data_IF_782866933774
#
_entry.id   IF_782866933774
#
_cell.length_a   1.000
_cell.length_b   1.000
_cell.length_c   1.000
_cell.angle_alpha   90.00
_cell.angle_beta   90.00
_cell.angle_gamma   90.00
#
_symmetry.space_group_name_H-M   'P 1'
#
loop_
_entity.id
_entity.type
_entity.pdbx_description
1 polymer ?
#
# COMPACT_ATOMS: atom_id res chain seq x y z
N UNK A 1 3.17 -8.20 30.21
CA UNK A 1 1.96 -7.04 30.03
C UNK A 1 0.60 -6.93 29.33
N UNK A 2 0.40 -8.21 29.44
CA UNK A 2 -0.60 -8.60 27.93
C UNK A 2 -2.14 -8.73 28.94
N UNK A 3 -1.88 -8.18 30.50
CA UNK A 3 -3.15 -7.84 31.54
C UNK A 3 -3.97 -6.91 31.86
N UNK A 4 -3.53 -6.00 30.85
CA UNK A 4 -4.52 -4.83 31.64
C UNK A 4 -5.07 -4.53 30.24
N UNK A 5 -6.02 -5.40 29.82
CA UNK A 5 -6.63 -4.66 28.53
C UNK A 5 -7.94 -5.30 28.76
N UNK A 6 -9.46 -4.82 28.41
CA UNK A 6 -11.30 -5.09 29.07
C UNK A 6 -10.95 -6.70 28.49
N UNK A 7 -11.86 -7.07 28.76
CA UNK A 7 -12.47 -8.75 28.01
C UNK A 7 -12.49 -8.63 27.01
N UNK A 8 -12.79 -7.72 26.25
CA UNK A 8 -13.35 -7.58 24.55
C UNK A 8 -11.98 -7.63 23.80
N UNK A 9 -10.94 -7.50 24.71
CA UNK A 9 -9.45 -7.29 24.11
C UNK A 9 -8.89 -8.61 23.97
N UNK A 10 -9.43 -9.53 24.75
CA UNK A 10 -9.07 -11.01 25.14
C UNK A 10 -9.45 -12.07 24.15
N UNK A 11 -11.32 -11.55 23.82
CA UNK A 11 -11.61 -12.32 22.53
C UNK A 11 -11.32 -11.89 21.10
N UNK A 12 -10.61 -10.96 21.09
CA UNK A 12 -9.91 -10.58 20.03
C UNK A 12 -8.67 -11.15 19.64
N UNK A 13 -7.77 -11.58 20.76
CA UNK A 13 -6.59 -11.49 20.59
C UNK A 13 -6.64 -13.61 20.49
N UNK A 14 -7.96 -14.05 21.42
CA UNK A 14 -8.02 -15.33 21.40
C UNK A 14 -8.12 -15.82 19.92
N UNK A 15 -9.62 -15.16 19.30
CA UNK A 15 -9.98 -15.30 17.83
C UNK A 15 -9.08 -14.97 16.84
N UNK A 16 -8.28 -14.16 17.02
CA UNK A 16 -7.03 -13.85 15.96
C UNK A 16 -5.97 -14.93 16.40
N UNK A 17 -5.74 -16.00 17.20
CA UNK A 17 -4.84 -16.65 17.50
C UNK A 17 -5.14 -18.49 17.13
N UNK A 18 -6.53 -18.35 17.23
CA UNK A 18 -7.30 -19.63 16.68
C UNK A 18 -7.87 -18.99 15.67
N UNK A 19 -8.10 -18.16 14.84
CA UNK A 19 -8.55 -18.31 13.70
C UNK A 19 -7.41 -17.63 12.65
N UNK A 20 -6.16 -17.98 12.96
CA UNK A 20 -5.19 -17.33 12.10
C UNK A 20 -5.35 -18.27 10.84
N UNK A 21 -6.41 -19.21 10.33
CA UNK A 21 -6.42 -19.85 9.03
C UNK A 21 -7.76 -19.26 8.64
N UNK A 22 -8.49 -18.86 7.51
CA UNK A 22 -10.01 -18.98 7.40
C UNK A 22 -10.09 -20.09 7.46
N UNK A 23 -11.87 -20.30 8.25
CA UNK A 23 -12.06 -21.02 9.25
C UNK A 23 -11.71 -22.36 8.22
N UNK A 24 -11.26 -23.81 8.59
CA UNK A 24 -10.59 -24.83 8.37
C UNK A 24 -12.00 -25.38 7.87
N UNK A 25 -11.92 -25.34 6.55
CA UNK A 25 -13.15 -25.93 5.18
C UNK A 25 -13.00 -27.59 5.49
N UNK A 26 -13.48 -27.85 6.11
CA UNK A 26 -14.08 -29.73 6.02
C UNK A 26 -14.12 -29.65 4.75
N UNK A 27 -13.45 -31.03 4.58
CA UNK A 27 -12.78 -31.81 3.46
C UNK A 27 -14.36 -31.88 2.38
N UNK A 28 -15.43 -31.60 3.20
CA UNK A 28 -16.62 -31.97 2.88
C UNK A 28 -17.31 -30.54 2.25
N UNK A 29 -16.55 -29.31 2.30
CA UNK A 29 -17.16 -28.52 1.55
C UNK A 29 -16.78 -28.03 0.15
N UNK A 30 -17.31 -29.08 -0.48
CA UNK A 30 -16.39 -29.13 -1.69
C UNK A 30 -17.45 -28.55 -3.21
N UNK A 31 -17.65 -26.96 -2.73
CA UNK A 31 -18.16 -26.21 -4.03
C UNK A 31 -17.65 -24.61 -3.74
N UNK A 32 -17.73 -24.00 -5.44
CA UNK A 32 -17.40 -22.70 -4.99
C UNK A 32 -18.07 -21.87 -4.06
N UNK A 33 -19.35 -22.54 -3.71
CA UNK A 33 -20.18 -21.61 -3.01
C UNK A 33 -20.42 -21.17 -2.08
N UNK A 34 -19.26 -22.36 -0.71
CA UNK A 34 -19.09 -22.38 0.54
C UNK A 34 -17.75 -21.41 0.66
N UNK A 35 -16.77 -21.54 -0.37
CA UNK A 35 -15.80 -20.41 -0.56
C UNK A 35 -15.92 -19.28 -0.29
N UNK A 36 -17.11 -18.71 -0.77
CA UNK A 36 -17.54 -17.38 -0.81
C UNK A 36 -18.24 -16.37 0.42
N UNK A 37 -18.99 -17.88 0.90
CA UNK A 37 -19.28 -17.66 2.57
C UNK A 37 -18.53 -17.38 3.39
N UNK A 38 -17.66 -18.14 3.41
CA UNK A 38 -16.26 -17.95 4.33
C UNK A 38 -15.58 -16.48 3.88
N UNK A 39 -15.42 -16.20 2.99
CA UNK A 39 -14.72 -15.10 2.65
C UNK A 39 -15.37 -14.13 3.27
N UNK A 40 -17.02 -13.75 3.24
CA UNK A 40 -17.89 -12.90 3.58
C UNK A 40 -17.78 -12.86 5.41
N UNK A 41 -17.49 -14.09 5.90
CA UNK A 41 -17.38 -14.08 7.07
C UNK A 41 -16.52 -13.70 7.34
N UNK A 42 -15.40 -13.87 7.29
CA UNK A 42 -13.50 -13.33 7.14
C UNK A 42 -13.80 -11.87 7.44
N UNK A 43 -14.61 -10.93 6.41
CA UNK A 43 -14.37 -10.01 6.57
C UNK A 43 -15.29 -9.11 7.18
N UNK A 44 -16.63 -9.53 7.66
CA UNK A 44 -17.40 -8.88 8.59
C UNK A 44 -16.74 -9.41 10.12
N UNK A 45 -16.12 -10.22 9.96
CA UNK A 45 -15.15 -10.75 11.23
C UNK A 45 -13.66 -9.22 11.40
N UNK A 46 -13.26 -9.47 10.88
CA UNK A 46 -12.04 -8.05 10.36
C UNK A 46 -12.74 -6.54 10.38
N UNK A 47 -13.93 -6.53 9.92
CA UNK A 47 -14.39 -5.01 10.34
C UNK A 47 -14.95 -4.75 11.61
N UNK A 48 -15.41 -5.85 12.24
CA UNK A 48 -16.19 -6.13 13.41
C UNK A 48 -14.77 -5.72 14.63
N UNK A 49 -13.58 -6.25 13.89
CA UNK A 49 -12.36 -6.30 15.51
C UNK A 49 -11.61 -4.81 15.03
N UNK A 50 -11.86 -4.24 13.97
CA UNK A 50 -11.33 -2.72 13.06
C UNK A 50 -12.20 -1.87 14.03
N UNK A 51 -13.35 -1.90 14.47
CA UNK A 51 -14.59 -1.69 15.34
C UNK A 51 -14.12 -1.70 16.25
N UNK A 52 -13.76 -2.48 16.95
CA UNK A 52 -13.52 -2.78 18.36
C UNK A 52 -12.25 -2.18 18.83
N UNK A 53 -10.97 -2.34 18.01
CA UNK A 53 -9.92 -1.60 18.02
C UNK A 53 -9.95 -0.12 17.86
N UNK A 54 -10.84 -0.10 17.26
CA UNK A 54 -11.45 1.76 16.87
C UNK A 54 -11.56 2.41 18.30
N UNK A 55 -12.39 1.63 18.63
CA UNK A 55 -12.86 2.50 20.27
C UNK A 55 -12.55 2.34 21.59
N UNK A 56 -11.01 1.83 21.38
CA UNK A 56 -10.21 1.49 22.62
C UNK A 56 -9.44 3.40 22.78
N UNK A 57 -9.97 3.82 23.67
CA UNK A 57 -9.46 5.17 24.33
C UNK A 57 -7.93 5.28 24.21
N UNK A 58 -7.29 4.03 24.29
CA UNK A 58 -5.43 4.35 24.85
C UNK A 58 -5.16 4.95 23.88
N UNK A 59 -4.32 5.69 23.62
CA UNK A 59 -3.87 6.34 22.53
C UNK A 59 -4.06 5.52 21.14
N UNK A 60 -4.30 6.13 20.19
CA UNK A 60 -4.21 5.74 18.48
C UNK A 60 -2.74 5.22 17.84
N UNK A 61 -1.48 6.09 19.00
CA UNK A 61 -0.35 5.89 18.22
C UNK A 61 -0.15 4.53 18.63
N UNK A 62 -0.43 3.74 19.39
CA UNK A 62 0.35 2.76 20.49
C UNK A 62 -0.49 1.31 19.35
N UNK A 63 -1.65 1.34 18.64
CA UNK A 63 -2.56 0.54 17.96
C UNK A 63 -2.19 0.45 16.38
N UNK A 64 -1.14 1.92 16.26
CA UNK A 64 -0.75 1.83 15.02
C UNK A 64 -0.84 0.92 13.80
N UNK A 65 -0.02 -0.11 14.41
CA UNK A 65 0.47 -1.39 13.64
C UNK A 65 -0.77 -2.07 13.19
N UNK A 66 -1.24 -2.46 14.66
CA UNK A 66 -2.75 -3.63 14.66
C UNK A 66 -3.83 -2.72 13.35
N UNK A 67 -3.83 -1.31 13.81
CA UNK A 67 -5.27 -0.79 13.13
C UNK A 67 -4.59 -0.68 11.44
N UNK A 68 -3.89 -0.61 11.07
CA UNK A 68 -3.10 -0.53 9.93
C UNK A 68 -2.64 -1.79 9.06
N UNK A 69 -2.25 -2.83 9.39
CA UNK A 69 -2.25 -4.38 8.97
C UNK A 69 -3.85 -4.82 8.84
N UNK A 70 -4.48 -4.40 9.71
CA UNK A 70 -6.21 -4.90 9.65
C UNK A 70 -7.01 -4.36 8.55
N UNK A 71 -6.81 -2.85 8.25
CA UNK A 71 -7.17 -2.43 7.85
C UNK A 71 -6.56 -2.23 5.68
N UNK A 72 -5.25 -3.39 5.55
CA UNK A 72 -4.88 -3.67 4.53
C UNK A 72 -5.77 -5.27 4.36
N UNK A 73 -5.85 -6.14 5.86
CA UNK A 73 -6.42 -7.25 5.41
C UNK A 73 -7.69 -7.31 5.10
N UNK A 74 -8.29 -6.25 5.37
CA UNK A 74 -10.42 -5.50 5.18
C UNK A 74 -10.09 -5.38 3.85
N UNK A 75 -9.15 -4.75 3.64
CA UNK A 75 -9.37 -4.24 1.48
C UNK A 75 -8.91 -5.05 0.65
N UNK A 76 -8.27 -6.12 1.11
CA UNK A 76 -7.94 -7.19 0.47
C UNK A 76 -8.95 -8.09 0.29
N UNK A 77 -9.36 -7.98 1.39
CA UNK A 77 -10.85 -9.08 1.33
C UNK A 77 -12.14 -8.47 0.51
N UNK A 78 -12.25 -7.93 0.73
CA UNK A 78 -12.83 -6.70 -0.28
C UNK A 78 -12.87 -6.52 -1.65
N UNK A 79 -11.56 -6.45 -1.71
CA UNK A 79 -11.14 -6.10 -3.44
C UNK A 79 -11.12 -7.95 -3.77
N UNK A 80 -11.15 -8.82 -2.99
CA UNK A 80 -11.07 -10.49 -3.57
C UNK A 80 -12.70 -10.89 -3.16
N UNK A 81 -13.46 -10.10 -2.49
CA UNK A 81 -15.45 -10.33 -3.08
C UNK A 81 -15.40 -9.82 -3.88
N UNK A 82 -15.47 -8.32 -4.30
CA UNK A 82 -15.95 -7.93 -5.15
C UNK A 82 -15.14 -8.47 -6.77
N UNK A 83 -13.48 -9.21 -6.78
CA UNK A 83 -13.08 -10.40 -7.81
C UNK A 83 -14.04 -11.46 -7.82
N UNK A 84 -14.58 -11.94 -6.66
CA UNK A 84 -15.91 -13.38 -6.73
C UNK A 84 -17.07 -13.07 -7.26
N UNK A 85 -17.59 -11.66 -6.99
CA UNK A 85 -18.78 -11.09 -7.33
C UNK A 85 -18.82 -10.90 -9.06
N UNK A 86 -17.85 -10.13 -9.89
CA UNK A 86 -17.62 -10.22 -11.26
C UNK A 86 -17.25 -11.24 -11.76
N UNK A 87 -16.74 -11.86 -10.95
CA UNK A 87 -16.53 -13.57 -11.65
C UNK A 87 -17.56 -14.19 -11.77
N UNK A 88 -19.08 -13.88 -11.44
CA UNK A 88 -20.42 -14.24 -10.90
C UNK A 88 -20.85 -16.05 -10.10
N UNK A 89 -19.56 -15.98 -9.12
CA UNK A 89 -19.48 -16.46 -8.84
C UNK A 89 -20.23 -17.24 -7.80
N UNK A 90 -20.92 -15.80 -6.77
CA UNK A 90 -21.60 -15.54 -6.14
C UNK A 90 -23.36 -15.77 -6.73
N UNK A 91 -23.05 -15.93 -8.21
CA UNK A 91 -24.74 -16.19 -8.54
C UNK A 91 -25.17 -17.08 -8.82
N UNK A 92 -24.39 -18.31 -8.66
CA UNK A 92 -25.19 -19.74 -9.36
C UNK A 92 -26.36 -19.99 -8.21
N UNK A 93 -27.03 -19.69 -7.55
CA UNK A 93 -27.97 -20.41 -7.27
C UNK A 93 -29.40 -19.72 -7.26
N UNK A 94 -29.73 -18.55 -7.89
CA UNK A 94 -31.26 -18.25 -8.17
C UNK A 94 -31.23 -18.43 -9.83
N UNK A 95 -30.63 -18.61 -10.57
CA UNK A 95 -31.17 -19.21 -12.09
C UNK A 95 -31.37 -20.65 -12.54
N UNK A 96 -32.24 -20.24 -13.17
CA UNK A 96 -32.35 -21.42 -14.18
C UNK A 96 -31.39 -21.88 -15.00
N UNK A 97 -30.93 -23.04 -15.26
CA UNK A 97 -29.82 -23.34 -16.54
C UNK A 97 -29.94 -22.71 -17.75
N UNK A 98 -30.98 -22.54 -18.17
CA UNK A 98 -31.36 -21.68 -19.56
C UNK A 98 -30.68 -20.24 -19.60
N UNK A 99 -31.46 -19.31 -18.44
CA UNK A 99 -31.07 -18.21 -18.19
C UNK A 99 -29.69 -17.79 -18.20
N UNK A 100 -28.90 -19.13 -17.57
CA UNK A 100 -27.23 -19.12 -17.48
C UNK A 100 -26.67 -18.47 -18.62
N UNK A 101 -27.14 -19.61 -19.76
CA UNK A 101 -26.34 -19.66 -21.10
C UNK A 101 -26.61 -18.16 -21.47
N UNK A 102 -27.86 -17.51 -21.26
CA UNK A 102 -28.09 -16.10 -22.03
C UNK A 102 -27.05 -15.54 -21.46
N UNK A 103 -26.66 -15.24 -20.40
CA UNK A 103 -26.20 -14.14 -19.23
C UNK A 103 -24.67 -14.76 -19.20
N UNK A 104 -23.72 -15.71 -20.07
CA UNK A 104 -22.56 -15.78 -20.12
C UNK A 104 -22.44 -14.78 -21.35
N UNK A 105 -23.64 -14.82 -22.22
CA UNK A 105 -23.22 -13.83 -23.49
C UNK A 105 -23.09 -12.53 -23.22
N UNK A 106 -23.67 -12.04 -21.99
CA UNK A 106 -23.70 -10.66 -21.49
C UNK A 106 -22.18 -10.15 -20.89
N UNK A 107 -20.91 -11.19 -20.78
CA UNK A 107 -19.89 -11.24 -20.30
C UNK A 107 -18.96 -10.02 -20.42
N UNK A 108 -19.82 -8.82 -21.52
CA UNK A 108 -18.57 -7.95 -21.33
C UNK A 108 -18.65 -7.22 -20.38
N UNK A 109 -18.68 -6.77 -19.38
CA UNK A 109 -19.49 -6.03 -17.93
C UNK A 109 -18.23 -6.61 -16.94
N UNK A 110 -18.06 -7.52 -17.22
CA UNK A 110 -17.05 -8.73 -16.18
C UNK A 110 -15.57 -8.44 -16.35
N UNK A 111 -16.01 -8.90 -17.38
CA UNK A 111 -13.95 -8.70 -17.76
C UNK A 111 -13.69 -7.05 -18.25
N UNK A 112 -14.06 -6.15 -18.01
CA UNK A 112 -14.18 -4.65 -17.79
C UNK A 112 -13.54 -4.27 -16.61
N UNK A 113 -14.07 -4.95 -15.65
CA UNK A 113 -13.84 -4.86 -14.19
C UNK A 113 -12.50 -5.46 -13.86
N UNK A 114 -11.78 -5.92 -14.45
CA UNK A 114 -10.59 -7.27 -14.02
C UNK A 114 -9.28 -6.32 -14.32
N UNK A 115 -9.24 -5.18 -14.95
CA UNK A 115 -7.95 -4.30 -15.38
C UNK A 115 -8.09 -2.90 -13.69
N UNK A 116 -9.22 -2.79 -13.42
CA UNK A 116 -9.64 -1.74 -11.80
C UNK A 116 -9.31 -2.94 -11.12
N UNK A 117 -9.80 -3.80 -10.82
CA UNK A 117 -9.14 -4.66 -9.55
C UNK A 117 -7.64 -5.25 -9.68
N UNK A 118 -6.85 -5.12 -10.52
CA UNK A 118 -5.59 -5.57 -10.59
C UNK A 118 -5.17 -4.15 -10.13
N UNK A 119 -5.39 -3.11 -10.21
CA UNK A 119 -5.03 -2.05 -10.18
C UNK A 119 -4.96 -1.56 -8.87
N UNK A 120 -6.11 -2.37 -8.26
CA UNK A 120 -6.29 -2.10 -6.78
C UNK A 120 -5.52 -2.95 -5.73
N UNK A 121 -5.15 -4.10 -6.23
CA UNK A 121 -4.68 -5.11 -5.83
C UNK A 121 -2.90 -4.98 -5.59
N UNK A 122 -2.56 -4.42 -6.77
CA UNK A 122 -1.18 -3.78 -6.98
C UNK A 122 -0.86 -2.93 -6.13
N UNK A 123 -1.95 -1.83 -6.01
CA UNK A 123 -1.80 -0.58 -4.52
C UNK A 123 -1.67 -1.30 -3.28
N UNK A 124 -2.77 -2.20 -2.90
CA UNK A 124 -2.61 -2.86 -1.86
C UNK A 124 -1.09 -3.88 -1.63
N UNK A 125 -0.31 -3.96 -2.52
CA UNK A 125 0.60 -4.98 -2.53
C UNK A 125 1.89 -3.76 -2.04
N UNK A 126 1.83 -2.93 -2.60
CA UNK A 126 2.73 -1.38 -2.24
C UNK A 126 2.37 -0.62 -0.52
N UNK A 127 0.71 -0.72 -0.25
CA UNK A 127 0.95 -0.52 1.03
C UNK A 127 1.13 -1.27 2.12
N UNK A 128 1.34 -2.95 1.95
CA UNK A 128 2.22 -3.98 2.44
C UNK A 128 3.48 -3.87 2.60
N UNK A 129 4.23 -3.03 1.63
CA UNK A 129 5.67 -2.55 1.32
C UNK A 129 5.98 -1.79 2.59
N UNK A 130 5.32 -0.61 2.46
CA UNK A 130 4.97 0.61 3.29
C UNK A 130 4.96 0.27 4.84
N UNK A 131 4.31 -1.06 5.15
CA UNK A 131 3.70 -1.24 6.24
C UNK A 131 5.29 -1.91 6.51
N UNK A 132 5.84 -2.93 5.94
CA UNK A 132 6.82 -3.25 6.58
C UNK A 132 8.02 -2.48 6.69
N UNK A 133 8.23 -1.15 5.78
CA UNK A 133 9.24 0.15 6.10
C UNK A 133 8.87 1.21 6.92
N UNK A 134 7.72 0.92 7.75
CA UNK A 134 7.54 1.92 8.74
C UNK A 134 7.88 1.55 9.91
N UNK A 135 8.21 0.05 10.61
CA UNK A 135 8.28 -0.62 11.59
C UNK A 135 9.47 -1.26 11.59
N UNK A 136 10.66 -0.30 11.41
CA UNK A 136 12.29 -0.71 11.70
C UNK A 136 12.40 -1.51 12.67
N UNK A 137 11.17 -1.82 13.75
CA UNK A 137 11.93 -2.84 14.90
C UNK A 137 10.68 -4.08 14.89
N UNK A 138 10.40 -4.64 13.51
CA UNK A 138 9.50 -5.67 13.11
C UNK A 138 10.74 -6.62 12.82
N UNK A 139 10.36 -7.58 13.26
CA UNK A 139 11.46 -8.95 13.69
C UNK A 139 11.06 -10.03 11.95
N UNK A 140 12.08 -10.10 11.34
CA UNK A 140 12.58 -11.19 10.15
C UNK A 140 10.76 -12.30 9.65
N UNK A 141 10.15 -12.93 10.84
CA UNK A 141 9.31 -13.80 10.62
C UNK A 141 8.08 -12.56 10.95
N UNK A 142 7.62 -12.01 11.32
CA UNK A 142 6.53 -10.70 11.08
C UNK A 142 6.99 -10.00 9.90
N UNK A 143 7.49 -9.72 9.66
CA UNK A 143 8.08 -9.09 8.02
C UNK A 143 7.78 -10.09 6.93
N UNK A 144 8.86 -11.32 6.77
CA UNK A 144 8.51 -12.44 5.99
C UNK A 144 6.44 -12.87 5.97
N UNK A 145 5.60 -12.52 6.68
CA UNK A 145 4.11 -12.82 6.72
C UNK A 145 4.04 -11.74 6.13
N UNK A 146 4.14 -10.14 5.80
CA UNK A 146 3.60 -8.65 5.31
C UNK A 146 4.19 -9.46 3.51
N UNK A 147 5.70 -9.71 3.37
CA UNK A 147 5.99 -9.83 2.22
C UNK A 147 5.03 -10.72 1.42
N UNK A 148 4.65 -12.19 2.29
CA UNK A 148 3.61 -12.84 1.40
C UNK A 148 2.59 -12.64 1.38
N UNK A 149 1.93 -11.61 2.42
CA UNK A 149 0.54 -11.37 1.83
C UNK A 149 0.76 -9.90 0.63
N UNK A 150 1.73 -9.13 0.72
CA UNK A 150 1.93 -8.51 -0.50
C UNK A 150 2.32 -9.12 -1.55
N UNK A 151 3.14 -10.04 -1.70
CA UNK A 151 3.15 -11.20 -2.87
C UNK A 151 1.33 -11.78 -3.26
N UNK A 152 1.06 -11.73 -2.48
CA UNK A 152 -0.71 -12.31 -2.16
C UNK A 152 -1.29 -11.85 -3.74
N UNK A 153 -0.76 -10.06 -3.22
CA UNK A 153 -1.44 -9.02 -3.74
C UNK A 153 -1.22 -8.93 -5.30
N UNK A 154 0.19 -9.19 -5.30
CA UNK A 154 0.59 -8.85 -6.66
C UNK A 154 0.34 -10.03 -7.40
N UNK A 155 0.72 -11.68 -6.83
CA UNK A 155 0.49 -12.32 -7.92
C UNK A 155 -1.26 -12.59 -8.43
N UNK A 156 -2.40 -11.75 -7.79
CA UNK A 156 -3.83 -11.81 -8.13
C UNK A 156 -3.46 -10.47 -8.74
N UNK A 157 -3.08 -9.31 -8.57
CA UNK A 157 -2.88 -7.97 -9.75
C UNK A 157 -2.77 -8.64 -10.82
N UNK A 158 -1.97 -9.22 -11.17
CA UNK A 158 -1.08 -9.68 -12.59
C UNK A 158 -2.16 -11.03 -12.88
N UNK A 159 -2.63 -11.92 -12.13
CA UNK A 159 -3.94 -13.34 -12.53
C UNK A 159 -5.00 -12.08 -13.02
N UNK A 160 -5.37 -11.05 -12.63
CA UNK A 160 -6.57 -9.91 -12.91
C UNK A 160 -5.99 -9.61 -13.68
N UNK A 161 -5.07 -9.09 -13.77
CA UNK A 161 -4.62 -7.94 -15.15
C UNK A 161 -4.54 -8.99 -16.16
N UNK A 162 -4.54 -10.69 -16.49
CA UNK A 162 -4.36 -11.39 -17.65
C UNK A 162 -5.19 -10.73 -19.01
N UNK A 163 -6.18 -10.22 -19.16
CA UNK A 163 -6.82 -9.75 -19.94
C UNK A 163 -6.56 -8.86 -20.87
N UNK A 164 -5.75 -7.66 -20.49
CA UNK A 164 -4.83 -6.70 -20.53
C UNK A 164 -3.59 -7.30 -21.55
N UNK A 165 -3.32 -8.27 -21.52
CA UNK A 165 -2.11 -8.87 -22.24
C UNK A 165 -2.63 -9.75 -23.77
N UNK A 166 -3.85 -9.98 -23.69
CA UNK A 166 -4.76 -10.12 -24.82
C UNK A 166 -4.83 -9.67 -25.97
N UNK A 167 -4.76 -9.88 -27.27
CA UNK A 167 -5.06 -9.11 -28.20
C UNK A 167 -6.89 -8.81 -28.40
N UNK A 168 -7.22 -8.25 -29.25
CA UNK A 168 -8.24 -7.62 -29.04
C UNK A 168 -9.23 -6.82 -27.67
N UNK A 169 -8.49 -6.66 -26.47
CA UNK A 169 -8.98 -6.45 -25.54
C UNK A 169 -8.30 -5.00 -25.29
N UNK A 170 -9.34 -3.80 -25.37
CA UNK A 170 -8.58 -2.78 -24.92
C UNK A 170 -9.44 -2.04 -23.70
N UNK A 171 -8.33 -1.74 -22.90
CA UNK A 171 -8.59 -0.79 -21.21
C UNK A 171 -8.91 0.85 -21.58
N UNK A 172 -9.75 0.98 -21.92
CA UNK A 172 -9.99 2.95 -21.31
C UNK A 172 -10.23 3.18 -20.12
N UNK A 173 -9.38 3.60 -19.32
CA UNK A 173 -9.59 3.93 -18.00
C UNK A 173 -9.78 5.77 -18.49
N UNK A 174 -11.44 6.16 -17.64
CA UNK A 174 -11.64 7.62 -17.97
C UNK A 174 -10.58 8.37 -16.47
N UNK A 175 -10.23 7.52 -15.39
CA UNK A 175 -9.61 7.90 -13.96
C UNK A 175 -8.28 8.11 -13.93
N UNK A 176 -7.44 8.18 -14.55
CA UNK A 176 -6.52 8.82 -14.79
C UNK A 176 -5.74 9.35 -15.82
N UNK A 177 -5.63 10.59 -16.24
CA UNK A 177 -4.87 11.16 -17.99
C UNK A 177 -3.96 10.71 -18.44
N UNK A 178 -3.28 9.92 -18.29
CA UNK A 178 -1.81 9.25 -18.52
C UNK A 178 -1.42 7.81 -18.62
N UNK A 179 -2.37 7.02 -18.11
CA UNK A 179 -2.06 5.54 -17.79
C UNK A 179 -2.59 4.63 -19.24
N UNK A 180 -1.77 4.30 -19.94
CA UNK A 180 -1.77 3.72 -21.24
C UNK A 180 -1.86 2.06 -20.70
N UNK A 181 -2.49 1.26 -21.26
CA UNK A 181 -2.73 -0.10 -21.21
C UNK A 181 -1.59 -0.95 -20.75
N UNK A 182 -0.45 -0.33 -21.96
CA UNK A 182 1.25 -0.94 -21.92
C UNK A 182 1.75 -0.42 -20.36
N UNK A 183 1.45 0.41 -20.08
CA UNK A 183 1.65 1.09 -18.86
C UNK A 183 1.12 0.56 -17.59
N UNK A 184 -0.34 -0.28 -17.67
CA UNK A 184 -0.51 -0.75 -16.78
C UNK A 184 -0.02 -2.29 -16.28
N UNK A 185 0.01 -2.65 -17.87
CA UNK A 185 0.64 -4.36 -18.06
C UNK A 185 2.64 -4.10 -17.61
N UNK A 186 3.18 -3.42 -18.32
CA UNK A 186 4.52 -3.25 -17.54
C UNK A 186 4.38 -3.19 -15.87
N UNK A 187 3.50 -2.31 -15.34
CA UNK A 187 3.60 -2.11 -13.59
C UNK A 187 3.25 -3.60 -13.45
N UNK A 188 2.52 -4.04 -13.92
CA UNK A 188 2.23 -5.70 -13.23
C UNK A 188 3.48 -6.05 -13.31
N UNK A 189 3.40 -6.21 -14.59
CA UNK A 189 4.53 -7.51 -14.48
C UNK A 189 6.08 -7.19 -13.81
N UNK A 190 6.33 -5.64 -13.44
CA UNK A 190 7.48 -5.13 -12.41
C UNK A 190 7.39 -5.57 -11.35
N UNK A 191 6.25 -5.31 -10.76
CA UNK A 191 6.03 -4.91 -9.17
C UNK A 191 5.81 -6.72 -8.88
N UNK A 192 5.57 -7.84 -9.71
CA UNK A 192 6.29 -8.87 -9.59
C UNK A 192 7.12 -9.56 -9.26
N UNK A 193 8.11 -9.25 -10.74
CA UNK A 193 9.42 -9.59 -11.27
C UNK A 193 10.17 -9.27 -9.89
N UNK A 194 9.75 -8.00 -9.38
CA UNK A 194 10.69 -7.63 -8.27
C UNK A 194 10.68 -8.23 -6.88
N UNK A 195 9.37 -9.07 -6.91
CA UNK A 195 9.33 -9.78 -5.36
C UNK A 195 10.11 -11.12 -6.19
N UNK A 196 10.03 -11.86 -7.00
CA UNK A 196 10.42 -13.09 -7.38
C UNK A 196 11.40 -13.35 -8.09
N UNK A 197 12.49 -12.21 -8.36
CA UNK A 197 13.73 -12.18 -8.33
C UNK A 197 14.54 -13.60 -7.97
N UNK A 198 14.55 -13.34 -6.32
CA UNK A 198 15.33 -14.13 -6.05
C UNK A 198 14.99 -15.48 -5.71
N UNK A 199 13.77 -15.70 -5.61
CA UNK A 199 12.93 -16.92 -5.78
C UNK A 199 12.44 -17.74 -6.46
N UNK A 200 12.08 -17.37 -7.87
CA UNK A 200 12.22 -18.10 -8.98
C UNK A 200 12.41 -17.25 -10.47
N UNK A 201 14.08 -17.24 -10.89
CA UNK A 201 14.19 -16.90 -11.92
C UNK A 201 13.69 -17.62 -13.02
N UNK A 202 13.07 -18.46 -13.43
CA UNK A 202 12.81 -19.05 -14.46
C UNK A 202 11.18 -18.26 -14.84
N UNK A 203 10.45 -18.08 -14.06
CA UNK A 203 9.15 -17.06 -13.73
C UNK A 203 9.17 -15.51 -14.20
N UNK A 204 10.47 -15.05 -13.69
CA UNK A 204 10.39 -13.62 -14.08
C UNK A 204 11.09 -13.85 -15.20
N UNK A 205 12.20 -14.77 -16.13
CA UNK A 205 12.13 -14.61 -17.41
C UNK A 205 10.84 -14.88 -18.29
N UNK A 206 9.90 -15.62 -18.08
CA UNK A 206 8.52 -15.99 -18.81
C UNK A 206 7.64 -14.27 -18.95
N UNK A 207 7.90 -13.95 -17.50
CA UNK A 207 7.10 -12.55 -16.92
C UNK A 207 7.66 -11.65 -17.85
N UNK A 208 9.21 -10.85 -17.93
CA UNK A 208 9.78 -9.88 -18.73
C UNK A 208 9.55 -10.04 -20.19
N UNK A 209 9.29 -11.33 -20.86
CA UNK A 209 8.98 -11.59 -22.11
C UNK A 209 7.33 -10.92 -22.58
N UNK A 210 6.77 -11.07 -21.63
CA UNK A 210 5.67 -10.25 -22.19
C UNK A 210 5.26 -8.53 -22.01
N UNK A 211 6.36 -7.76 -21.66
CA UNK A 211 6.80 -6.57 -21.79
C UNK A 211 7.87 -6.25 -22.77
N UNK A 212 6.92 -4.87 -23.55
CA UNK A 212 7.57 -4.69 -25.02
C UNK A 212 9.01 -4.31 -23.93
N UNK A 213 10.55 -4.27 -24.32
CA UNK A 213 11.64 -4.04 -23.93
C UNK A 213 11.77 -1.82 -24.24
N UNK A 214 11.07 -1.35 -24.10
CA UNK A 214 11.14 0.25 -24.42
C UNK A 214 10.85 0.97 -23.32
N UNK A 215 9.43 0.90 -22.15
CA UNK A 215 9.03 1.13 -21.22
C UNK A 215 10.43 0.67 -20.16
N UNK A 216 11.38 1.57 -20.38
CA UNK A 216 12.35 1.99 -19.32
C UNK A 216 12.11 1.53 -17.88
N UNK A 217 12.29 0.35 -17.33
CA UNK A 217 13.06 -0.40 -16.60
C UNK A 217 13.46 1.05 -14.71
N UNK A 218 12.82 1.42 -14.89
CA UNK A 218 13.39 2.32 -13.62
C UNK A 218 12.70 2.00 -12.01
N UNK A 219 11.92 0.94 -12.10
CA UNK A 219 11.08 0.56 -10.90
C UNK A 219 12.33 -0.78 -10.09
N UNK A 220 12.89 -0.65 -10.42
CA UNK A 220 14.31 -1.87 -10.26
C UNK A 220 14.72 -1.04 -8.69
N UNK A 221 14.58 0.11 -7.82
CA UNK A 221 14.98 0.69 -6.58
C UNK A 221 14.30 0.71 -5.89
N UNK A 222 13.07 0.60 -5.47
CA UNK A 222 12.56 -0.12 -4.29
C UNK A 222 12.84 -1.94 -4.39
N UNK A 223 13.94 -1.76 -3.57
CA UNK A 223 14.02 -3.08 -3.15
C UNK A 223 13.57 -2.90 -1.57
N UNK A 224 12.27 -3.36 -1.61
CA UNK A 224 12.06 -3.48 -0.34
C UNK A 224 12.77 -4.86 0.12
N UNK A 225 13.11 -4.36 1.85
CA UNK A 225 13.75 -5.42 2.16
C UNK A 225 13.45 -6.84 2.72
N UNK A 226 11.78 -6.85 1.80
CA UNK A 226 11.38 -8.24 1.90
C UNK A 226 11.74 -8.82 0.85
N UNK A 227 12.96 -8.65 0.51
CA UNK A 227 13.59 -9.99 -0.73
C UNK A 227 14.05 -11.33 -0.05
N UNK A 228 14.00 -11.30 1.75
CA UNK A 228 14.18 -13.09 2.03
C UNK A 228 12.69 -13.46 2.29
N UNK A 229 12.21 -13.68 0.34
CA UNK A 229 10.77 -14.70 0.67
C UNK A 229 12.08 -15.89 0.87
N UNK A 230 12.08 -16.77 1.46
CA UNK A 230 11.74 -18.20 1.39
C UNK A 230 11.36 -18.82 0.61
N UNK A 231 11.65 -19.91 -0.30
CA UNK A 231 10.57 -20.47 -0.81
C UNK A 231 10.08 -21.59 0.18
N UNK A 232 9.20 -21.32 0.40
CA UNK A 232 8.36 -22.22 1.45
C UNK A 232 6.70 -22.85 0.61
N UNK A 233 6.19 -23.46 1.74
CA UNK A 233 4.93 -23.94 1.47
C UNK A 233 3.78 -22.81 0.67
N UNK A 234 3.78 -21.99 1.24
CA UNK A 234 2.77 -20.66 0.86
C UNK A 234 3.51 -19.87 -0.25
N UNK A 235 4.69 -19.45 -0.60
CA UNK A 235 5.64 -19.17 -2.04
C UNK A 235 5.24 -20.11 -2.91
N UNK A 236 5.11 -21.36 -2.81
CA UNK A 236 5.07 -22.69 -3.73
C UNK A 236 3.76 -22.41 -4.37
N UNK A 237 2.65 -22.02 -3.59
CA UNK A 237 1.08 -22.17 -4.10
C UNK A 237 1.46 -20.49 -4.64
N UNK A 238 1.38 -19.83 -4.44
CA UNK A 238 1.36 -18.03 -5.20
C UNK A 238 2.52 -18.17 -6.73
N UNK A 239 3.63 -19.31 -6.67
CA UNK A 239 4.17 -19.26 -8.28
C UNK A 239 3.13 -20.42 -8.67
N UNK A 240 2.38 -21.31 -8.41
CA UNK A 240 1.47 -21.99 -9.02
C UNK A 240 0.45 -21.03 -9.42
N UNK A 241 -0.03 -20.22 -8.66
CA UNK A 241 -1.02 -19.16 -9.43
C UNK A 241 -0.72 -18.26 -10.48
N UNK A 242 0.76 -18.08 -10.35
CA UNK A 242 1.56 -17.36 -11.42
C UNK A 242 1.60 -18.02 -12.69
N UNK A 243 2.30 -19.30 -12.14
CA UNK A 243 1.98 -20.36 -13.88
C UNK A 243 1.17 -20.39 -14.18
N UNK A 244 0.11 -20.73 -13.36
CA UNK A 244 -1.32 -20.85 -14.34
C UNK A 244 -1.65 -19.38 -15.32
N UNK A 245 -1.16 -18.61 -14.26
CA UNK A 245 -1.71 -17.02 -15.41
C UNK A 245 -0.95 -16.86 -16.76
N UNK A 246 0.15 -17.55 -16.76
CA UNK A 246 1.14 -17.05 -17.65
C UNK A 246 0.73 -18.27 -18.64
N UNK A 247 0.50 -19.46 -18.14
CA UNK A 247 -0.62 -20.69 -19.09
C UNK A 247 -1.42 -19.98 -19.53
N UNK A 248 -2.34 -19.75 -19.44
CA UNK A 248 -3.98 -18.83 -19.64
C UNK A 248 -3.49 -17.60 -20.57
N UNK A 249 -2.20 -17.02 -20.05
CA UNK A 249 -2.40 -15.81 -21.57
C UNK A 249 -1.26 -16.31 -22.80
N UNK A 250 -0.43 -17.04 -22.61
CA UNK A 250 0.21 -17.83 -23.74
C UNK A 250 -0.84 -18.92 -24.67
N UNK A 251 -2.05 -19.33 -24.08
CA UNK A 251 -2.74 -20.25 -24.41
C UNK A 251 -4.07 -19.73 -24.92
N UNK A 252 -4.16 -18.61 -24.78
CA UNK A 252 -5.45 -17.52 -25.40
C UNK A 252 -4.37 -16.75 -26.48
N UNK A 253 -3.08 -16.14 -26.08
CA UNK A 253 -2.70 -15.34 -27.32
C UNK A 253 -2.37 -16.37 -28.38
N UNK A 254 -2.25 -17.77 -28.61
CA UNK A 254 -1.81 -18.70 -29.35
C UNK A 254 -3.35 -18.84 -30.39
N UNK A 255 -4.40 -19.19 -29.67
CA UNK A 255 -6.16 -19.13 -30.21
C UNK A 255 -6.93 -18.33 -30.74
N UNK A 256 -5.89 -17.11 -30.35
CA UNK A 256 -7.36 -15.86 -30.81
C UNK A 256 -6.83 -15.45 -32.38
N UNK A 257 -5.50 -15.87 -32.98
CA UNK A 257 -5.32 -15.70 -34.32
C UNK A 257 -5.60 -16.51 -35.19
N UNK A 258 -6.63 -17.72 -34.76
CA UNK A 258 -7.77 -18.53 -35.86
C UNK A 258 -9.35 -18.46 -35.57
N UNK A 259 -9.68 -17.68 -34.36
CA UNK A 259 -11.09 -17.69 -33.91
C UNK A 259 -11.91 -16.36 -34.49
N UNK A 260 -13.07 -16.39 -34.85
CA UNK A 260 -14.01 -15.48 -34.78
C UNK A 260 -14.20 -14.36 -33.29
N UNK A 261 -14.47 -12.84 -33.86
CA UNK A 261 -14.50 -12.16 -32.39
C UNK A 261 -15.32 -12.47 -31.77
N UNK A 262 -16.62 -12.99 -31.68
CA UNK A 262 -17.67 -13.54 -30.32
C UNK A 262 -17.00 -14.34 -29.51
N UNK A 263 -16.93 -15.71 -30.48
CA UNK A 263 -16.02 -16.57 -29.54
C UNK A 263 -14.94 -16.24 -29.02
N UNK A 264 -14.27 -15.38 -29.20
CA UNK A 264 -12.39 -15.26 -28.99
C UNK A 264 -13.59 -14.44 -27.30
N UNK A 265 -14.14 -13.40 -27.34
CA UNK A 265 -14.63 -12.73 -26.28
C UNK A 265 -15.29 -13.61 -25.05
N UNK A 266 -15.94 -14.67 -25.71
CA UNK A 266 -16.49 -16.11 -24.65
C UNK A 266 -15.17 -16.68 -24.06
N UNK A 267 -14.57 -17.20 -25.10
CA UNK A 267 -13.21 -17.74 -24.61
C UNK A 267 -12.45 -17.03 -23.46
N UNK A 268 -11.94 -16.18 -23.63
CA UNK A 268 -11.04 -15.09 -22.82
C UNK A 268 -12.03 -15.51 -21.51
N UNK A 269 -13.60 -14.61 -21.68
CA UNK A 269 -14.52 -14.51 -20.07
C UNK A 269 -14.41 -15.97 -19.30
N UNK A 270 -14.13 -17.46 -20.44
CA UNK A 270 -14.90 -18.73 -19.74
C UNK A 270 -13.38 -18.82 -18.85
N UNK A 271 -12.11 -18.43 -19.65
CA UNK A 271 -10.35 -18.83 -19.32
C UNK A 271 -9.69 -17.66 -17.94
N UNK A 272 -10.29 -16.66 -18.28
CA UNK A 272 -9.76 -16.22 -16.63
C UNK A 272 -10.96 -16.09 -16.13
N UNK A 273 -12.34 -16.90 -16.02
CA UNK A 273 -13.17 -16.91 -14.65
C UNK A 273 -12.63 -18.23 -14.09
N UNK A 274 -11.73 -19.13 -15.55
CA UNK A 274 -11.59 -20.53 -14.50
C UNK A 274 -10.00 -20.48 -13.73
N UNK A 275 -9.34 -19.61 -14.37
CA UNK A 275 -7.95 -19.18 -13.99
C UNK A 275 -8.39 -18.56 -12.75
N UNK A 276 -8.67 -17.60 -12.45
CA UNK A 276 -9.55 -16.59 -11.14
C UNK A 276 -10.04 -17.43 -10.34
N UNK A 277 -10.95 -18.25 -10.22
CA UNK A 277 -11.50 -18.66 -9.61
C UNK A 277 -11.07 -20.34 -8.77
N UNK A 278 -10.08 -20.77 -9.73
CA UNK A 278 -9.14 -21.65 -9.00
C UNK A 278 -7.66 -21.05 -8.07
N UNK A 279 -6.96 -20.12 -8.87
CA UNK A 279 -6.29 -19.18 -7.98
C UNK A 279 -7.20 -18.72 -6.92
N UNK A 280 -8.54 -18.21 -6.62
CA UNK A 280 -8.81 -18.07 -5.31
C UNK A 280 -9.00 -19.16 -4.66
N UNK A 281 -9.30 -20.15 -5.10
CA UNK A 281 -9.08 -21.69 -4.29
C UNK A 281 -7.77 -22.10 -3.46
N UNK A 282 -6.87 -22.12 -4.44
CA UNK A 282 -5.29 -21.98 -3.82
C UNK A 282 -5.06 -20.60 -3.12
N UNK A 283 -5.35 -19.55 -3.08
CA UNK A 283 -5.03 -19.01 -2.20
C UNK A 283 -5.46 -18.88 -0.60
N UNK A 284 -6.67 -19.47 -0.65
CA UNK A 284 -7.74 -19.79 0.11
C UNK A 284 -7.11 -20.37 1.56
N UNK A 285 -6.47 -21.62 0.93
CA UNK A 285 -5.65 -22.55 1.51
C UNK A 285 -4.39 -22.41 1.88
N UNK A 286 -3.97 -20.94 1.74
CA UNK A 286 -2.76 -20.26 2.15
C UNK A 286 -3.37 -19.69 3.72
N UNK A 287 -2.68 -20.21 5.15
CA UNK A 287 -3.46 -19.47 6.14
C UNK A 287 -2.47 -17.66 6.46
N UNK A 288 -4.02 -17.31 6.39
CA UNK A 288 -4.31 -16.07 6.95
C UNK A 288 -3.10 -15.58 8.00
N UNK A 289 -1.94 -15.41 8.05
CA UNK A 289 -1.36 -15.42 8.75
C UNK A 289 -1.15 -13.94 9.71
N UNK A 290 -1.16 -14.11 10.94
CA UNK A 290 -0.73 -13.21 11.80
C UNK A 290 0.82 -12.52 12.36
N UNK A 291 1.38 -11.38 12.20
CA UNK A 291 2.55 -11.65 12.78
C UNK A 291 2.42 -11.53 14.04
N UNK A 292 3.34 -12.24 14.39
CA UNK A 292 3.95 -12.12 16.28
C UNK A 292 4.03 -10.63 16.53
N UNK A 293 4.96 -9.75 15.63
CA UNK A 293 4.97 -8.66 15.73
C UNK A 293 3.52 -7.62 15.90
N UNK A 294 2.49 -8.14 15.61
CA UNK A 294 0.84 -7.57 15.83
C UNK A 294 0.52 -7.58 17.67
N UNK A 295 1.15 -8.70 18.21
CA UNK A 295 0.38 -9.09 20.05
C UNK A 295 1.58 -8.24 20.98
N UNK A 296 2.70 -7.59 19.88
CA UNK A 296 3.34 -7.06 20.83
C UNK A 296 3.19 -5.42 20.72
N UNK A 297 2.43 -4.65 21.91
CA UNK A 297 1.58 -3.18 22.02
C UNK A 297 3.03 -2.60 22.49
N UNK A 298 3.29 -1.35 21.63
CA UNK A 298 4.33 -0.68 21.68
C UNK A 298 4.11 0.89 21.60
N UNK A 299 4.74 1.92 21.70
CA UNK A 299 5.28 2.98 20.82
C UNK A 299 5.58 3.19 19.55
N UNK A 300 5.20 3.50 18.60
CA UNK A 300 5.78 3.59 17.53
C UNK A 300 7.04 4.16 17.40
N UNK A 301 7.82 3.55 16.55
CA UNK A 301 9.16 4.28 16.19
C UNK A 301 8.89 5.15 15.27
N UNK A 302 9.38 6.53 15.09
CA UNK A 302 8.88 7.33 14.35
C UNK A 302 9.78 9.32 14.60
N UNK A 303 9.39 9.72 13.84
CA UNK A 303 9.57 11.45 14.02
C UNK A 303 8.74 12.35 14.51
N UNK A 304 9.41 13.30 14.82
CA UNK A 304 8.78 14.97 15.38
C UNK A 304 9.51 15.71 14.55
N UNK A 305 8.74 16.90 13.86
CA UNK A 305 9.12 17.79 12.74
C UNK A 305 8.73 19.19 13.17
N UNK A 306 10.06 20.14 13.94
CA UNK A 306 9.80 21.20 14.57
C UNK A 306 9.97 22.11 13.05
N UNK A 307 9.32 23.14 12.35
CA UNK A 307 9.87 23.96 11.94
C UNK A 307 9.50 25.42 12.05
N UNK A 308 10.52 26.13 11.70
CA UNK A 308 10.75 27.90 11.96
C UNK A 308 10.92 28.57 10.91
N UNK A 309 9.94 29.64 10.91
CA UNK A 309 10.57 30.95 9.79
C UNK A 309 12.52 31.04 10.05
N UNK A 310 12.61 31.23 9.25
CA UNK A 310 14.49 31.90 9.46
C UNK A 310 14.35 33.17 9.72
N UNK A 311 13.09 33.91 9.19
CA UNK A 311 13.48 35.52 9.04
C UNK A 311 12.24 35.87 10.79
N UNK A 312 12.11 34.99 11.11
CA UNK A 312 10.92 34.94 12.37
C UNK A 312 11.80 35.96 13.53
N UNK A 313 10.86 37.42 13.97
CA UNK A 313 11.42 38.04 14.38
C UNK A 313 11.18 37.38 16.11
N UNK A 314 11.60 37.99 17.26
CA UNK A 314 11.68 36.93 18.81
C UNK A 314 10.23 37.42 19.10
N UNK A 315 9.20 38.30 18.24
CA UNK A 315 7.93 38.13 19.06
C UNK A 315 6.59 37.62 18.87
N UNK A 316 6.95 36.57 17.50
CA UNK A 316 6.19 35.53 17.01
C UNK A 316 6.64 34.16 16.98
N UNK A 317 7.48 33.93 17.64
CA UNK A 317 7.83 32.42 17.70
C UNK A 317 7.46 31.00 16.72
N UNK A 318 6.24 31.12 16.85
CA UNK A 318 5.56 29.98 16.45
C UNK A 318 4.30 30.07 15.03
N UNK A 319 4.44 31.32 14.31
CA UNK A 319 4.05 31.62 13.22
C UNK A 319 4.55 31.67 11.97
N UNK A 320 5.13 30.96 11.27
CA UNK A 320 5.33 30.67 9.50
C UNK A 320 4.90 31.69 9.13
N UNK A 321 4.97 32.21 8.50
CA UNK A 321 4.96 33.65 7.47
C UNK A 321 5.49 33.95 6.66
N UNK A 322 5.26 34.36 4.97
CA UNK A 322 5.80 34.88 4.03
C UNK A 322 4.88 35.75 3.49
N UNK A 323 5.31 37.19 3.07
CA UNK A 323 4.90 37.56 1.87
C UNK A 323 4.55 36.65 0.37
N UNK A 324 3.40 37.31 -0.32
CA UNK A 324 3.19 36.88 -1.34
C UNK A 324 4.15 37.48 -2.68
N UNK A 325 4.83 36.25 -3.76
CA UNK A 325 5.71 36.40 -4.36
C UNK A 325 6.80 36.10 -3.91
N UNK A 326 7.42 35.80 -2.44
CA UNK A 326 8.49 34.93 -2.05
C UNK A 326 8.50 33.30 -1.46
N UNK A 327 9.67 33.02 -1.41
CA UNK A 327 10.12 31.94 -1.45
C UNK A 327 10.52 31.65 0.42
N UNK A 328 9.54 30.41 0.74
CA UNK A 328 9.69 30.33 2.14
C UNK A 328 11.10 29.90 3.08
N UNK A 329 11.69 30.49 3.70
CA UNK A 329 12.99 29.89 4.10
C UNK A 329 12.17 29.56 5.76
N UNK A 330 12.53 27.74 5.89
CA UNK A 330 12.40 27.00 6.95
C UNK A 330 13.50 26.46 7.67
N UNK A 331 13.84 27.18 8.90
CA UNK A 331 14.77 25.86 10.00
C UNK A 331 13.88 24.61 10.34
N UNK A 332 14.45 23.46 10.24
CA UNK A 332 14.17 22.68 10.73
C UNK A 332 14.75 21.96 11.74
N UNK A 333 14.29 21.54 12.55
CA UNK A 333 14.38 20.06 13.57
C UNK A 333 14.04 18.85 13.72
N UNK A 334 14.32 17.78 13.03
CA UNK A 334 13.59 16.45 13.09
C UNK A 334 14.03 15.99 14.41
N UNK A 335 13.49 15.07 15.49
CA UNK A 335 13.59 14.65 16.04
C UNK A 335 13.14 13.20 16.08
N UNK A 336 14.02 12.55 15.91
CA UNK A 336 13.55 10.30 16.77
C UNK A 336 13.00 10.94 17.98
N UNK A 337 12.29 9.82 17.88
CA UNK A 337 11.39 9.55 18.83
C UNK A 337 11.26 7.22 19.27
N UNK A 338 11.34 7.05 20.32
CA UNK A 338 10.96 5.66 21.08
C UNK A 338 11.77 4.60 20.15
N UNK A 339 12.97 4.99 19.45
CA UNK A 339 14.03 4.28 19.09
C UNK A 339 14.68 3.98 21.00
N UNK A 340 14.51 2.99 20.93
CA UNK A 340 15.02 1.97 22.49
C UNK A 340 16.57 2.08 21.93
N UNK A 341 17.53 2.93 22.32
CA UNK A 341 18.99 2.53 21.82
C UNK A 341 19.49 1.22 22.31
N UNK A 342 18.72 0.79 23.13
CA UNK A 342 19.71 -0.78 24.11
C UNK A 342 18.89 -2.15 23.35
N UNK A 343 17.65 -2.06 22.21
CA UNK A 343 17.25 -3.32 21.72
C UNK A 343 17.11 -2.79 20.23
N UNK A 344 16.96 -1.45 19.88
CA UNK A 344 16.93 -1.22 17.72
C UNK A 344 18.59 -2.06 17.60
N UNK A 345 18.16 -3.10 16.57
CA UNK A 345 19.52 -3.33 15.98
C UNK A 345 20.25 -2.43 15.05
N UNK A 346 19.72 -1.17 15.19
CA UNK A 346 19.73 -0.63 13.67
C UNK A 346 20.40 0.84 13.94
N UNK A 347 21.28 1.40 14.14
CA UNK A 347 22.33 2.44 14.19
C UNK A 347 21.69 3.29 12.84
N UNK A 348 21.31 4.41 13.05
CA UNK A 348 20.64 5.53 11.95
C UNK A 348 22.04 5.93 11.35
N UNK A 349 22.53 6.04 10.37
CA UNK A 349 23.53 7.31 10.16
C UNK A 349 23.07 7.93 9.32
N UNK A 350 21.64 8.20 8.24
CA UNK A 350 21.65 9.63 7.70
C UNK A 350 19.81 9.47 7.98
N UNK A 351 19.37 11.08 8.14
CA UNK A 351 17.97 11.19 7.59
C UNK A 351 17.59 12.15 6.72
N UNK A 352 16.64 11.59 6.73
CA UNK A 352 15.88 12.75 5.26
C UNK A 352 14.58 13.18 5.41
N UNK A 353 14.38 14.52 5.15
CA UNK A 353 12.58 15.03 5.46
C UNK A 353 12.27 15.87 4.11
N UNK A 354 11.37 15.16 3.75
CA UNK A 354 10.33 15.76 2.73
C UNK A 354 9.11 16.42 3.17
N UNK A 355 9.56 18.25 2.41
CA UNK A 355 8.41 19.11 3.07
C UNK A 355 7.31 18.96 1.66
N UNK A 356 6.19 19.21 1.60
CA UNK A 356 5.79 18.93 0.39
C UNK A 356 3.96 19.78 0.50
N UNK A 357 3.91 20.60 -0.11
CA UNK A 357 2.57 21.63 0.08
C UNK A 357 2.25 22.00 -1.92
N UNK A 358 0.11 22.31 -1.51
CA UNK A 358 -0.02 22.20 -2.68
C UNK A 358 -1.07 23.28 -2.55
N UNK A 359 -1.73 24.20 -3.40
CA UNK A 359 -2.64 25.25 -3.18
C UNK A 359 -4.05 24.33 -2.89
N UNK A 360 -4.34 22.80 -3.08
CA UNK A 360 -5.63 22.25 -2.20
C UNK A 360 -5.13 22.42 -0.85
N UNK A 361 -4.06 22.58 0.16
CA UNK A 361 -3.74 22.28 0.96
C UNK A 361 -4.65 23.68 2.07
N UNK A 362 -5.18 24.36 1.44
CA UNK A 362 -5.74 25.49 1.86
C UNK A 362 -6.66 25.23 3.35
N UNK A 363 -6.39 25.74 4.33
CA UNK A 363 -6.93 26.11 5.59
C UNK A 363 -8.00 27.14 6.10
N UNK A 364 -8.83 27.01 6.67
CA UNK A 364 -9.86 28.50 6.89
C UNK A 364 -8.95 28.48 8.36
N UNK A 365 -9.02 29.40 8.53
CA UNK A 365 -8.60 30.20 9.22
C UNK A 365 -9.39 29.55 10.68
N UNK A 366 -9.71 29.44 11.00
CA UNK A 366 -11.22 29.21 11.88
C UNK A 366 -10.77 28.05 12.67
N UNK A 367 -10.04 26.88 12.39
CA UNK A 367 -9.96 25.30 12.51
C UNK A 367 -8.27 25.42 13.98
N UNK A 368 -7.49 26.66 13.75
CA UNK A 368 -6.21 26.41 14.14
C UNK A 368 -6.50 26.77 16.10
N UNK A 369 -7.72 27.31 16.62
CA UNK A 369 -7.36 27.85 17.95
C UNK A 369 -8.03 26.37 18.72
N UNK A 370 -9.30 25.70 18.45
CA UNK A 370 -9.92 24.88 18.94
C UNK A 370 -9.47 23.18 18.78
N UNK A 371 -7.84 23.04 18.18
CA UNK A 371 -7.50 21.72 17.81
C UNK A 371 -5.63 21.70 18.78
N UNK A 372 -5.78 22.12 19.35
CA UNK A 372 -4.36 22.53 20.17
C UNK A 372 -4.32 21.20 21.05
N UNK A 373 -5.35 21.21 21.32
CA UNK A 373 -5.74 19.95 22.90
C UNK A 373 -6.04 19.17 21.99
N UNK A 374 -6.06 18.19 20.85
CA UNK A 374 -6.61 17.14 20.69
C UNK A 374 -5.14 16.46 20.15
N UNK A 375 -4.76 15.49 20.43
CA UNK A 375 -3.66 14.63 20.59
C UNK A 375 -4.03 13.95 18.94
N UNK A 376 -2.80 14.32 18.36
CA UNK A 376 -2.64 14.60 16.59
C UNK A 376 -2.25 12.68 16.53
N UNK A 377 -3.28 12.22 15.99
CA UNK A 377 -3.64 10.71 15.44
C UNK A 377 -3.52 10.57 14.04
N UNK A 378 -1.97 10.33 13.37
CA UNK A 378 -1.75 10.46 12.27
C UNK A 378 -2.24 8.71 11.87
N UNK A 379 -3.09 8.97 10.74
CA UNK A 379 -3.77 7.38 10.09
C UNK A 379 -3.06 7.09 8.68
N UNK A 380 -1.55 6.58 8.99
CA UNK A 380 -1.07 6.37 7.13
C UNK A 380 -2.06 5.79 6.39
N UNK A 381 -2.82 4.94 6.79
CA UNK A 381 -3.62 4.14 5.73
C UNK A 381 -5.04 5.27 5.44
N UNK A 382 -4.95 6.55 5.76
CA UNK A 382 -6.09 7.23 5.12
C UNK A 382 -5.31 8.08 3.66
N UNK A 383 -3.92 8.35 4.01
CA UNK A 383 -3.48 9.58 3.79
C UNK A 383 -2.92 9.16 1.77
N UNK A 384 -3.83 9.25 0.99
CA UNK A 384 -3.76 9.18 -0.46
C UNK A 384 -2.17 9.35 -0.86
N UNK A 385 -1.86 10.49 -0.39
CA UNK A 385 -0.65 11.55 -0.70
C UNK A 385 0.95 10.54 -0.41
N UNK A 386 0.67 9.74 0.78
CA UNK A 386 1.59 8.76 1.28
C UNK A 386 2.32 8.34 0.02
N UNK A 387 2.03 7.22 -0.28
CA UNK A 387 3.01 6.62 -1.19
C UNK A 387 3.47 7.36 -2.57
N UNK A 388 2.96 8.22 -2.95
CA UNK A 388 3.46 9.15 -4.06
C UNK A 388 5.09 10.00 -3.23
N UNK A 389 4.60 10.78 -2.12
CA UNK A 389 5.55 11.64 -0.90
C UNK A 389 6.47 10.15 -0.46
N UNK A 390 6.59 9.10 -0.37
CA UNK A 390 6.89 8.11 -0.12
C UNK A 390 8.24 7.74 -0.99
N UNK A 391 7.86 7.69 -2.20
CA UNK A 391 8.33 7.54 -3.58
C UNK A 391 9.39 8.48 -3.79
N UNK A 392 8.60 9.96 -3.63
CA UNK A 392 9.90 11.09 -3.67
C UNK A 392 10.67 11.23 -2.94
N UNK A 393 10.78 10.78 -1.59
CA UNK A 393 12.03 10.54 -0.44
C UNK A 393 12.68 9.39 -0.77
N UNK A 394 12.32 8.62 -0.87
CA UNK A 394 12.88 7.50 -1.35
C UNK A 394 14.68 7.69 -2.55
N UNK A 395 13.36 8.18 -3.70
CA UNK A 395 14.36 8.98 -5.03
C UNK A 395 15.33 9.77 -4.67
N UNK A 396 14.72 10.65 -3.83
CA UNK A 396 16.13 11.30 -3.39
C UNK A 396 17.04 10.52 -2.44
N UNK A 397 16.93 9.91 -1.44
CA UNK A 397 17.57 9.40 -0.48
C UNK A 397 18.79 8.38 -1.65
N UNK A 398 18.71 7.64 -2.03
CA UNK A 398 18.94 6.76 -2.90
C UNK A 398 19.65 6.96 -4.00
N UNK A 399 18.76 7.88 -5.25
CA UNK A 399 19.25 8.46 -6.42
C UNK A 399 19.41 9.81 -6.28
N UNK A 400 20.27 10.58 -7.15
CA UNK A 400 20.04 12.06 -7.67
C UNK A 400 18.68 12.37 -8.65
N UNK A 401 17.34 12.60 -8.29
CA UNK A 401 16.47 12.53 -8.46
C UNK A 401 15.98 13.64 -9.81
N UNK A 402 15.04 13.25 -10.52
CA UNK A 402 14.29 13.91 -11.59
C UNK A 402 13.06 14.62 -10.93
N UNK A 403 12.10 15.82 -11.61
CA UNK A 403 11.54 16.71 -11.58
C UNK A 403 9.88 16.04 -11.62
N UNK A 404 9.44 16.61 -10.31
CA UNK A 404 7.67 15.86 -9.95
C UNK A 404 6.60 17.19 -9.76
N UNK A 405 5.63 16.74 -9.92
CA UNK A 405 4.23 18.30 -9.43
C UNK A 405 4.10 18.06 -8.28
N UNK A 406 4.15 19.85 -8.03
CA UNK A 406 4.11 20.13 -6.42
C UNK A 406 4.97 20.56 -5.70
N UNK A 407 4.92 21.67 -5.12
CA UNK A 407 6.49 22.15 -4.34
C UNK A 407 6.64 21.55 -3.09
N UNK A 408 7.82 20.75 -3.23
CA UNK A 408 8.81 20.10 -2.25
C UNK A 408 10.20 20.76 -1.81
N UNK A 409 10.46 20.61 -1.09
CA UNK A 409 11.74 20.29 -0.79
C UNK A 409 12.01 19.15 0.07
N UNK A 410 13.19 18.64 -0.02
CA UNK A 410 14.36 17.19 0.91
C UNK A 410 15.29 18.03 1.10
N UNK A 411 15.52 17.65 2.18
CA UNK A 411 16.74 18.20 3.29
C UNK A 411 16.90 16.90 3.91
N UNK A 412 18.65 16.74 3.73
CA UNK A 412 19.27 15.84 4.30
C UNK A 412 19.55 16.31 5.89
N UNK A 413 19.51 15.77 6.74
CA UNK A 413 20.12 15.88 8.04
C UNK A 413 20.99 14.82 8.95
N UNK A 414 21.96 15.27 9.52
CA UNK A 414 22.42 14.60 10.25
C UNK A 414 22.30 14.27 11.49
N UNK A 415 22.21 13.01 12.16
CA UNK A 415 21.48 12.82 13.35
C UNK A 415 22.55 12.71 14.59
N UNK A 416 22.44 13.76 15.50
CA UNK A 416 23.16 13.47 16.58
C UNK A 416 23.04 12.33 17.79
N UNK A 417 23.57 12.39 18.64
CA UNK A 417 23.62 11.36 19.61
C UNK A 417 22.55 11.57 20.34
N UNK A 418 21.33 12.45 20.14
CA UNK A 418 20.27 12.31 20.70
C UNK A 418 19.01 11.57 19.92
N UNK A 419 19.53 11.48 18.59
CA UNK A 419 18.28 11.32 17.68
C UNK A 419 18.14 12.80 16.44
N UNK A 420 18.39 14.00 16.94
CA UNK A 420 17.98 15.15 16.32
C UNK A 420 18.55 15.68 15.18
N UNK A 421 18.34 15.61 14.50
CA UNK A 421 19.03 16.31 13.26
C UNK A 421 18.43 17.40 13.14
N UNK A 422 19.36 18.89 12.04
CA UNK A 422 19.23 20.10 11.53
C UNK A 422 19.67 20.08 10.46
N UNK A 423 18.51 21.30 9.86
CA UNK A 423 19.01 21.90 8.41
C UNK A 423 17.83 22.71 8.30
N UNK A 424 18.48 23.67 7.10
CA UNK A 424 17.49 24.59 6.88
C UNK A 424 17.14 24.39 5.59
N UNK A 425 16.16 24.76 4.50
CA UNK A 425 15.50 24.50 3.27
C UNK A 425 14.55 25.99 2.75
N UNK A 426 14.59 25.61 1.69
CA UNK A 426 13.89 27.16 0.74
C UNK A 426 12.44 25.78 0.48
N UNK A 427 11.24 26.91 -0.08
CA UNK A 427 9.84 26.20 -0.33
C UNK A 427 9.45 27.28 -1.04
N UNK A 428 9.40 26.69 -2.19
CA UNK A 428 8.98 28.14 -3.55
C UNK A 428 7.17 27.89 -3.61
N UNK A 429 6.85 28.61 -2.72
CA UNK A 429 5.48 29.33 -1.85
C UNK A 429 5.26 30.30 -2.92
N UNK A 430 5.75 30.91 -3.85
CA UNK A 430 5.99 32.30 -4.32
C UNK A 430 4.47 32.30 -5.00
N UNK A 431 4.29 31.74 -5.64
CA UNK A 431 2.89 32.12 -6.61
C UNK A 431 1.46 31.39 -6.02
N UNK A 432 2.02 30.77 -4.28
CA UNK A 432 0.58 30.47 -3.30
C UNK A 432 -0.24 32.17 -3.49
N UNK A 433 -1.49 31.62 -3.55
CA UNK A 433 -2.40 33.07 -3.39
C UNK A 433 -2.40 33.31 -1.59
N UNK A 434 -2.80 34.57 -1.03
CA UNK A 434 -3.06 34.55 0.27
C UNK A 434 -3.48 33.63 0.83
N UNK A 435 -3.59 33.82 2.35
CA UNK A 435 -4.14 32.16 3.18
C UNK A 435 -3.15 31.11 3.30
N UNK A 436 -3.75 30.78 4.62
CA UNK A 436 -2.88 29.34 4.99
C UNK A 436 -3.17 27.78 4.79
N UNK A 437 -1.54 27.62 4.60
CA UNK A 437 -1.50 26.13 3.89
C UNK A 437 -0.84 25.41 5.07
N UNK A 438 -1.53 24.24 5.02
CA UNK A 438 -0.70 23.01 6.04
C UNK A 438 0.59 22.56 4.48
N UNK A 439 1.53 22.02 5.58
CA UNK A 439 2.93 21.75 4.75
C UNK A 439 3.13 20.14 5.41
N UNK A 440 2.19 19.20 4.58
CA UNK A 440 2.51 17.84 4.53
C UNK A 440 3.91 17.55 4.90
N UNK A 441 4.32 16.99 5.51
CA UNK A 441 5.39 16.03 5.62
C UNK A 441 6.07 14.90 5.78
N UNK A 442 6.93 14.12 5.51
CA UNK A 442 7.36 12.62 5.99
C UNK A 442 8.92 12.70 5.87
N UNK A 443 9.55 11.67 6.63
CA UNK A 443 10.72 11.47 6.96
C UNK A 443 11.29 10.12 6.87
N UNK A 444 12.19 9.75 6.72
CA UNK A 444 13.01 8.23 6.16
C UNK A 444 14.76 8.77 7.47
N UNK A 445 14.63 7.26 7.07
CA UNK A 445 16.54 7.08 8.10
C UNK A 445 17.15 5.90 6.89
N UNK A 446 18.45 6.05 6.92
CA UNK A 446 19.07 5.09 6.32
C UNK A 446 20.28 4.55 7.55
N UNK A 447 20.30 3.14 8.04
CA UNK A 447 21.13 2.57 8.89
C UNK A 447 22.18 2.23 8.62
N UNK A 448 23.11 1.84 9.51
CA UNK A 448 24.34 1.69 9.23
C UNK A 448 24.28 0.02 8.16
N UNK A 449 23.53 -0.74 7.64
CA UNK A 449 23.47 -1.57 6.47
C UNK A 449 23.11 -0.89 5.24
N UNK A 450 22.66 0.51 5.11
CA UNK A 450 22.40 1.44 3.72
C UNK A 450 21.21 1.11 3.66
N UNK A 451 20.05 -0.19 4.56
CA UNK A 451 18.72 0.07 4.69
C UNK A 451 17.56 1.28 4.68
N UNK A 452 17.06 1.55 4.08
CA UNK A 452 16.11 2.92 4.06
C UNK A 452 14.81 2.51 4.57
N UNK A 453 14.02 3.11 5.74
CA UNK A 453 13.53 3.18 6.28
C UNK A 453 12.58 4.40 6.19
N UNK A 454 10.94 4.50 6.29
CA UNK A 454 10.18 5.68 6.82
C UNK A 454 9.75 5.53 7.91
N UNK A 455 9.92 6.90 8.46
CA UNK A 455 9.43 6.94 10.01
C UNK A 455 8.41 7.79 9.61
N UNK A 456 7.19 7.20 10.54
CA UNK A 456 5.82 7.66 11.25
C UNK A 456 5.95 9.25 11.70
N UNK A 457 5.11 10.24 10.92
CA UNK A 457 5.21 11.33 11.86
C UNK A 457 4.03 11.42 12.72
N UNK A 458 5.27 12.01 14.03
CA UNK A 458 4.71 11.62 15.90
C UNK A 458 3.67 12.87 15.75
N UNK A 459 4.05 14.40 15.22
CA UNK A 459 3.70 15.36 15.32
C UNK A 459 2.96 15.86 14.41
N UNK A 460 2.15 17.00 14.61
CA UNK A 460 0.88 17.92 13.27
C UNK A 460 2.02 18.31 12.35
N UNK A 461 1.09 18.89 11.25
CA UNK A 461 1.72 19.22 10.33
C UNK A 461 1.69 21.01 10.54
N UNK A 462 3.16 21.50 10.19
CA UNK A 462 3.29 22.61 9.92
C UNK A 462 2.77 23.49 9.42
N UNK A 463 1.44 24.84 9.87
CA UNK A 463 1.30 25.64 8.63
C UNK A 463 1.48 27.01 8.95
N UNK A 464 1.96 27.44 7.11
CA UNK A 464 2.31 28.81 7.44
C UNK A 464 1.07 29.49 6.26
N UNK A 465 1.65 30.48 6.84
CA UNK A 465 0.25 31.91 6.04
C UNK A 465 1.23 32.80 5.14
N UNK A 466 0.42 33.05 3.86
CA UNK A 466 0.94 33.73 2.80
C UNK A 466 0.15 35.01 2.88
N UNK A 467 1.04 36.50 3.49
CA UNK A 467 0.20 37.79 3.66
C UNK A 467 0.24 37.99 2.13
N UNK A 468 -0.61 39.68 1.83
CA UNK A 468 -0.40 40.57 0.93
C UNK A 468 1.26 41.18 0.99
N UNK A 469 1.89 41.05 0.01
CA UNK A 469 2.90 42.09 -0.55
C UNK A 469 2.69 43.82 0.18
N UNK A 470 3.08 43.69 0.84
CA UNK A 470 3.38 45.12 1.83
C UNK A 470 3.26 46.54 0.46
#
# INVERSE_FOLDING_TARGET
QLLLMPSDSFKLVNWLRSNSYLPDLSKDASGEFAHCVALREAYMNLQSSLGMLGNIIASSEVFCFQRWFLVLKTRVLETVIDLVEHLGLLNQDVRNKKQVEEKILTGCNSLQQLPRIAIQLQKLAKEFDMLAMYFIDIDDSSSSIIATLSLSCSVFAFAAGSVLFLPGFSFHETLAPFTSQSGVCSRLVQDLVLRLWKVDPEICEKLNILVKENESLNCFHLQPRNQVLGVCGKVKVLLSICSDALSCIYGLQNQTNSTPEEDIVSLITKSCRILLSQGIMKWMQIPFGIPKYFFSIRPCVGAELFALSSDSSKSTPNTIVVEQGFQLSLDLCLQLKNIQQRRAPVRITKLYCLLYSKLAYHTSTQQSETNRNQKYCYSPWRDEDLVEMSNKLFNHAVKSGKKHSGVSAVVQLEPNERGQGFSSCLLDVSRFPVGSYQIKWLSCCIDQHGSYWNLLPLNGKPVFTVKKAS
#
